data_IF_210567201020
#
_entry.id   IF_210567201020
#
_cell.length_a   1.000
_cell.length_b   1.000
_cell.length_c   1.000
_cell.angle_alpha   90.00
_cell.angle_beta   90.00
_cell.angle_gamma   90.00
#
_symmetry.space_group_name_H-M   'P 1'
#
loop_
_entity.id
_entity.type
_entity.pdbx_description
1 polymer ?
#
# COMPACT_ATOMS: atom_id res chain seq x y z
N UNK A 1 25.11 8.65 -6.55
CA UNK A 1 23.88 7.18 -6.35
C UNK A 1 22.75 8.56 -6.05
N UNK A 2 22.38 9.27 -7.14
CA UNK A 2 20.64 9.87 -6.73
C UNK A 2 19.86 8.25 -6.58
N UNK A 3 19.27 8.50 -6.10
CA UNK A 3 17.93 7.91 -5.28
C UNK A 3 17.22 8.28 -6.66
N UNK A 4 16.54 7.37 -7.59
CA UNK A 4 15.24 7.91 -8.47
C UNK A 4 13.97 8.34 -7.40
N UNK A 5 14.04 9.41 -6.97
CA UNK A 5 13.04 9.73 -5.94
C UNK A 5 11.25 10.11 -6.45
N UNK A 6 11.34 9.46 -8.02
CA UNK A 6 10.54 9.33 -8.71
C UNK A 6 8.99 8.09 -8.74
N UNK A 7 9.60 6.99 -7.77
CA UNK A 7 8.51 6.12 -7.43
C UNK A 7 7.91 6.02 -6.17
N UNK A 8 6.41 6.44 -6.07
CA UNK A 8 5.72 6.17 -5.28
C UNK A 8 5.41 4.82 -4.12
N UNK A 9 6.06 4.04 -5.03
CA UNK A 9 6.26 2.85 -4.18
C UNK A 9 8.01 2.41 -3.91
N UNK A 10 8.72 2.86 -2.83
CA UNK A 10 10.05 2.08 -2.83
C UNK A 10 10.02 0.95 -2.62
N UNK A 11 10.61 -0.10 -3.31
CA UNK A 11 11.10 -1.74 -3.51
C UNK A 11 12.70 -1.84 -3.45
N UNK A 12 12.67 -2.64 -1.85
CA UNK A 12 14.25 -2.97 -1.75
C UNK A 12 14.32 -4.80 -1.01
N UNK A 13 15.51 -5.20 -1.87
CA UNK A 13 15.82 -6.53 -1.60
C UNK A 13 17.33 -6.38 -0.97
N UNK A 14 17.68 -6.82 0.30
CA UNK A 14 18.30 -7.05 1.58
C UNK A 14 19.21 -7.74 0.94
N UNK A 15 21.19 -7.69 1.06
CA UNK A 15 21.71 -8.34 0.75
C UNK A 15 21.16 -10.03 1.41
N UNK A 16 21.55 -10.77 1.06
CA UNK A 16 21.17 -11.92 0.89
C UNK A 16 20.01 -12.52 0.31
N UNK A 17 18.94 -11.69 -0.45
CA UNK A 17 17.99 -12.16 -1.62
C UNK A 17 16.87 -12.84 -0.42
N UNK A 18 16.45 -12.79 1.20
CA UNK A 18 15.61 -13.50 1.88
C UNK A 18 15.11 -12.66 2.14
N UNK A 19 14.75 -11.09 2.37
CA UNK A 19 14.41 -10.20 2.91
C UNK A 19 14.39 -9.28 2.47
N UNK A 20 12.99 -8.34 1.69
CA UNK A 20 12.86 -7.62 1.73
C UNK A 20 12.01 -6.37 2.17
N UNK A 21 11.69 -4.98 1.39
CA UNK A 21 11.23 -4.34 2.04
C UNK A 21 10.66 -3.61 1.09
N UNK A 22 8.69 -3.05 1.27
CA UNK A 22 8.27 -2.36 0.39
C UNK A 22 8.01 -1.09 1.28
N UNK A 23 7.86 0.15 0.52
CA UNK A 23 7.41 0.84 1.57
C UNK A 23 6.12 1.92 0.84
N UNK A 24 4.75 1.73 1.10
CA UNK A 24 4.00 2.26 0.39
C UNK A 24 3.35 3.68 0.30
N UNK A 25 3.30 4.85 -0.17
CA UNK A 25 2.89 5.79 -0.02
C UNK A 25 1.15 6.01 -0.25
N UNK A 26 0.67 5.91 1.13
CA UNK A 26 -0.94 5.70 0.87
C UNK A 26 -1.34 7.33 1.33
N UNK A 27 -1.00 8.24 1.80
CA UNK A 27 -0.69 9.88 2.53
C UNK A 27 -0.66 10.20 0.76
N UNK A 28 0.68 10.19 0.02
CA UNK A 28 0.78 10.81 -1.12
C UNK A 28 -0.08 10.56 -2.50
N UNK A 29 -0.83 9.21 -2.38
CA UNK A 29 -1.53 8.33 -3.47
C UNK A 29 -3.04 9.60 -3.24
N UNK A 30 -3.05 9.66 -1.79
CA UNK A 30 -4.57 10.73 -2.16
C UNK A 30 -4.80 12.05 -2.39
N UNK A 31 -3.08 12.67 -2.02
CA UNK A 31 -2.60 14.22 -2.21
C UNK A 31 -2.25 14.75 -3.42
N UNK A 32 -1.21 14.27 -3.68
CA UNK A 32 -0.17 14.27 -4.94
C UNK A 32 -0.16 13.42 -6.24
N UNK A 33 -0.77 11.86 -6.08
CA UNK A 33 -0.51 11.06 -6.71
C UNK A 33 -2.15 10.09 -6.93
N UNK A 34 -3.34 11.33 -6.56
CA UNK A 34 -4.48 11.00 -6.69
C UNK A 34 -5.33 10.45 -8.06
N UNK A 35 -5.84 9.27 -8.12
CA UNK A 35 -5.87 8.84 -9.00
C UNK A 35 -7.63 8.20 -8.53
N UNK A 36 -8.67 8.76 -9.36
CA UNK A 36 -10.34 8.15 -9.07
C UNK A 36 -10.37 6.16 -8.96
N UNK A 37 -9.43 5.78 -9.65
CA UNK A 37 -9.78 4.20 -10.08
C UNK A 37 -8.73 3.51 -8.71
N UNK A 38 -7.63 4.49 -8.13
CA UNK A 38 -6.78 3.65 -7.03
C UNK A 38 -6.34 5.02 -6.15
N UNK A 39 -7.58 5.45 -5.67
CA UNK A 39 -7.89 6.44 -4.40
C UNK A 39 -6.71 6.31 -3.37
N UNK A 40 -6.22 4.91 -3.27
CA UNK A 40 -5.58 4.94 -1.74
C UNK A 40 -3.69 4.43 -1.93
N UNK A 41 -3.69 3.65 -3.11
CA UNK A 41 -2.36 3.14 -4.04
C UNK A 41 -2.12 4.22 -5.06
N UNK A 42 -3.02 4.84 -5.54
CA UNK A 42 -2.80 5.22 -7.18
C UNK A 42 -2.25 4.65 -8.21
N UNK A 43 -2.52 4.41 -9.33
CA UNK A 43 -2.44 3.30 -10.47
C UNK A 43 -0.56 2.66 -9.98
N UNK A 44 -0.02 4.10 -10.84
CA UNK A 44 1.43 3.16 -10.73
C UNK A 44 1.86 2.45 -9.96
N UNK A 45 1.90 3.18 -8.78
CA UNK A 45 2.24 2.07 -7.02
C UNK A 45 1.31 0.44 -7.25
N UNK A 46 0.15 0.75 -7.50
CA UNK A 46 -0.38 -0.47 -7.99
C UNK A 46 0.43 -0.90 -8.70
N UNK A 47 0.40 -0.87 -9.59
CA UNK A 47 1.08 -1.41 -11.03
C UNK A 47 2.44 -2.03 -10.67
N UNK A 48 3.45 -1.05 -9.94
CA UNK A 48 4.59 -1.59 -8.84
C UNK A 48 4.55 -2.88 -8.52
N UNK A 49 3.42 -2.73 -7.45
CA UNK A 49 3.66 -3.67 -6.52
C UNK A 49 2.75 -5.03 -7.14
N UNK A 50 1.83 -4.96 -7.79
CA UNK A 50 1.86 -6.34 -8.77
C UNK A 50 2.52 -7.04 -9.34
N UNK A 51 3.40 -5.67 -10.19
CA UNK A 51 4.80 -6.51 -10.76
C UNK A 51 5.89 -7.34 -9.79
N UNK A 52 6.29 -6.86 -8.69
CA UNK A 52 6.36 -7.12 -7.63
C UNK A 52 6.14 -8.36 -7.20
N UNK A 53 5.32 -8.50 -6.29
CA UNK A 53 4.55 -9.19 -5.78
C UNK A 53 3.73 -10.88 -6.73
N UNK A 54 3.77 -10.54 -7.84
CA UNK A 54 3.37 -11.79 -8.41
C UNK A 54 4.23 -12.82 -8.96
N UNK A 55 3.64 -14.23 -9.58
CA UNK A 55 4.88 -15.16 -9.28
C UNK A 55 5.90 -14.95 -10.36
N UNK A 56 6.94 -15.16 -10.48
CA UNK A 56 8.26 -15.11 -11.29
C UNK A 56 8.75 -13.78 -10.79
N UNK A 57 7.91 -12.60 -10.02
CA UNK A 57 8.47 -11.18 -9.65
C UNK A 57 9.56 -10.83 -8.81
N UNK A 58 9.54 -9.39 -8.64
CA UNK A 58 10.93 -9.51 -8.09
C UNK A 58 11.32 -9.85 -6.46
N UNK A 59 10.23 -10.60 -6.02
CA UNK A 59 10.21 -11.29 -4.20
C UNK A 59 9.86 -12.58 -4.60
N UNK A 60 10.09 -13.25 -5.62
CA UNK A 60 9.97 -14.87 -5.77
C UNK A 60 11.10 -15.64 -4.75
N UNK A 61 11.80 -15.26 -4.75
CA UNK A 61 13.15 -15.71 -3.87
C UNK A 61 13.51 -15.22 -2.31
N UNK A 62 12.38 -14.22 -1.73
CA UNK A 62 12.17 -13.53 -0.95
C UNK A 62 11.52 -14.77 -0.01
N UNK A 63 11.83 -14.67 1.24
CA UNK A 63 11.03 -15.30 2.52
C UNK A 63 10.49 -14.45 3.46
N UNK A 64 10.78 -12.98 3.44
CA UNK A 64 10.29 -12.16 4.30
C UNK A 64 9.61 -11.28 3.96
N UNK A 65 8.58 -10.70 4.05
CA UNK A 65 8.38 -9.62 3.33
C UNK A 65 8.11 -8.25 4.50
N UNK A 66 8.91 -7.16 4.55
CA UNK A 66 8.53 -5.55 5.13
C UNK A 66 8.18 -5.00 4.64
N UNK A 67 6.69 -4.74 5.07
CA UNK A 67 6.00 -3.49 4.15
C UNK A 67 5.59 -2.77 5.66
N UNK A 68 5.58 -1.25 4.78
CA UNK A 68 5.66 -0.06 5.74
C UNK A 68 4.69 0.99 4.53
N UNK A 69 3.57 1.51 5.42
CA UNK A 69 3.52 2.71 4.84
C UNK A 69 3.09 3.43 5.67
N UNK A 70 2.65 5.05 5.13
CA UNK A 70 2.59 6.29 5.98
C UNK A 70 1.40 6.51 6.44
N UNK A 71 0.18 5.32 6.55
CA UNK A 71 -0.62 5.45 7.81
C UNK A 71 -1.12 3.80 7.73
N UNK A 72 -1.93 3.68 8.59
CA UNK A 72 -2.82 2.60 8.62
C UNK A 72 -3.46 1.47 8.19
N UNK A 73 -3.11 0.21 7.82
CA UNK A 73 -3.95 -0.24 6.15
C UNK A 73 -4.44 -0.95 6.52
N UNK A 74 -5.12 -1.03 7.99
CA UNK A 74 -6.46 -1.95 8.43
C UNK A 74 -6.70 -1.05 10.20
N UNK A 75 -7.83 -0.33 10.27
CA UNK A 75 -8.47 -0.67 11.19
C UNK A 75 -9.51 -1.53 11.93
N UNK A 76 -9.08 -2.32 12.78
CA UNK A 76 -9.84 -3.20 13.23
C UNK A 76 -10.55 -2.50 14.32
N UNK A 77 -12.11 -2.10 13.87
CA UNK A 77 -12.90 -1.95 14.84
C UNK A 77 -13.96 -1.12 13.87
N UNK A 78 -14.81 -1.57 13.79
CA UNK A 78 -16.13 -0.79 12.72
C UNK A 78 -16.48 0.90 14.19
N UNK A 79 -15.78 1.32 14.84
CA UNK A 79 -16.02 1.84 16.40
C UNK A 79 -15.43 3.13 16.80
N UNK A 80 -14.35 3.72 16.04
CA UNK A 80 -13.77 4.82 16.34
C UNK A 80 -14.19 5.58 15.37
N UNK A 81 -14.77 5.82 13.82
CA UNK A 81 -15.39 6.04 12.95
C UNK A 81 -16.73 5.92 13.39
N UNK A 82 -17.55 4.87 13.61
CA UNK A 82 -18.85 5.06 13.87
C UNK A 82 -19.17 5.77 14.90
N UNK A 83 -18.49 6.19 16.31
CA UNK A 83 -18.68 6.77 17.15
C UNK A 83 -18.47 8.56 16.75
N UNK A 84 -17.68 8.54 16.04
CA UNK A 84 -17.80 10.41 15.32
C UNK A 84 -18.18 10.00 13.87
N UNK A 85 -19.13 9.42 13.55
CA UNK A 85 -19.69 9.19 12.31
C UNK A 85 -20.71 10.75 11.95
N UNK A 86 -20.64 10.94 12.64
CA UNK A 86 -21.44 12.63 12.61
C UNK A 86 -20.20 14.01 12.40
N UNK A 87 -19.63 13.50 13.31
CA UNK A 87 -18.58 14.50 13.19
C UNK A 87 -17.44 14.75 12.37
N UNK A 88 -17.20 13.21 11.48
CA UNK A 88 -16.17 13.65 10.10
C UNK A 88 -16.91 12.23 9.67
N UNK A 89 -17.73 12.51 8.57
CA UNK A 89 -17.59 11.58 6.86
C UNK A 89 -15.87 11.46 7.05
N UNK A 90 -15.28 10.15 6.73
CA UNK A 90 -14.34 9.78 7.15
C UNK A 90 -13.31 10.37 5.81
N UNK A 91 -13.04 11.69 6.14
CA UNK A 91 -12.50 13.00 5.29
C UNK A 91 -10.92 12.14 4.92
N UNK A 92 -10.45 11.83 6.14
CA UNK A 92 -9.53 11.18 5.79
C UNK A 92 -9.03 9.18 5.99
N UNK A 93 -10.21 9.11 4.82
CA UNK A 93 -10.05 7.67 3.76
C UNK A 93 -10.25 6.45 4.31
N UNK A 94 -9.88 6.57 5.53
CA UNK A 94 -9.51 5.16 6.32
C UNK A 94 -10.77 3.71 5.71
N UNK A 95 -11.91 4.15 6.10
CA UNK A 95 -12.66 3.33 5.41
C UNK A 95 -13.77 3.83 3.62
N UNK A 96 -13.15 4.35 3.14
CA UNK A 96 -13.75 5.27 2.15
C UNK A 96 -13.26 4.22 0.69
N UNK A 97 -12.63 3.39 0.83
CA UNK A 97 -11.86 2.43 -0.32
C UNK A 97 -11.69 1.20 0.01
N UNK A 98 -12.99 0.67 0.86
CA UNK A 98 -12.66 -0.73 1.41
C UNK A 98 -12.30 -2.13 0.50
N UNK A 99 -13.19 -2.04 -1.09
CA UNK A 99 -12.52 -2.69 -2.09
C UNK A 99 -11.21 -2.65 -2.61
N UNK A 100 -10.71 -1.43 -2.70
CA UNK A 100 -9.61 -1.38 -2.88
C UNK A 100 -7.71 -1.73 -2.02
N UNK A 101 -8.79 -1.33 -1.03
CA UNK A 101 -7.86 -2.03 0.57
C UNK A 101 -7.89 -3.55 0.46
N UNK A 102 -9.00 -4.30 0.18
CA UNK A 102 -9.13 -5.81 0.47
C UNK A 102 -7.92 -6.13 -0.81
N UNK A 103 -8.78 -5.93 -2.39
CA UNK A 103 -7.73 -5.92 -2.91
C UNK A 103 -6.02 -6.11 -3.07
N UNK A 104 -6.02 -5.12 -2.16
CA UNK A 104 -4.25 -4.81 -1.66
C UNK A 104 -3.90 -6.16 -0.54
N UNK A 105 -5.02 -6.00 0.30
CA UNK A 105 -4.62 -7.12 0.92
C UNK A 105 -4.73 -8.35 0.95
N UNK A 106 -5.25 -9.09 -0.35
CA UNK A 106 -5.28 -10.00 -0.34
C UNK A 106 -3.71 -10.29 -1.78
N UNK A 107 -3.63 -9.54 -2.48
CA UNK A 107 -2.16 -8.95 -3.15
C UNK A 107 -0.91 -9.71 -2.10
N UNK A 108 -1.00 -9.10 -0.99
CA UNK A 108 -0.11 -9.19 0.01
C UNK A 108 -0.23 -10.77 0.93
N UNK A 109 -1.57 -11.05 0.90
CA UNK A 109 -1.36 -12.35 1.64
C UNK A 109 -1.16 -13.34 0.68
N UNK A 110 -1.72 -13.38 -0.98
CA UNK A 110 -1.63 -14.71 -1.68
C UNK A 110 -0.29 -14.44 -2.27
N UNK A 111 1.07 -13.28 -1.81
CA UNK A 111 2.16 -13.56 -2.35
C UNK A 111 2.86 -14.49 -1.32
#
# INVERSE_FOLDING_TARGET
DEADVSSETFVKTFPGGKVALIMGDCRGCRSFYYTEERPYQSVPQWEQLQAALKPGGEFEAVETLLVVHSSPLVFLGTTCSSACSCLSKDKMGYGLHPTEQSEYLDLLFDW
#
